data_IF_767416778805
#
_entry.id   IF_767416778805
#
_cell.length_a   1.000
_cell.length_b   1.000
_cell.length_c   1.000
_cell.angle_alpha   90.00
_cell.angle_beta   90.00
_cell.angle_gamma   90.00
#
_symmetry.space_group_name_H-M   'P 1'
#
loop_
_entity.id
_entity.type
_entity.pdbx_description
1 polymer ?
#
# COMPACT_ATOMS: atom_id res chain seq x y z
N UNK A 1 16.75 -5.10 16.27
CA UNK A 1 15.83 -4.29 17.25
C UNK A 1 14.69 -4.87 17.20
N UNK A 2 13.82 -4.26 17.47
CA UNK A 2 12.26 -4.61 17.74
C UNK A 2 11.64 -3.89 16.67
N UNK A 3 10.98 -3.77 15.69
CA UNK A 3 9.86 -3.16 14.81
C UNK A 3 8.43 -4.08 14.85
N UNK A 4 7.49 -3.00 13.78
CA UNK A 4 5.89 -3.54 13.66
C UNK A 4 5.42 -3.24 12.42
N UNK A 5 5.06 -4.18 11.97
CA UNK A 5 4.55 -4.25 10.44
C UNK A 5 3.10 -4.96 10.83
N UNK A 6 2.28 -4.78 9.44
CA UNK A 6 1.16 -5.12 9.17
C UNK A 6 0.61 -4.62 7.36
N UNK A 7 -0.43 -5.46 6.80
CA UNK A 7 -1.24 -5.16 6.05
C UNK A 7 -1.82 -4.12 6.29
N UNK A 8 -1.26 -2.81 5.46
CA UNK A 8 -1.90 -1.40 5.60
C UNK A 8 -3.33 -1.38 4.51
N UNK A 9 -2.81 -1.44 3.25
CA UNK A 9 -3.86 -1.21 2.01
C UNK A 9 -3.66 -2.10 0.81
N UNK A 10 -4.74 -2.50 -0.07
CA UNK A 10 -4.79 -3.15 -1.00
C UNK A 10 -4.28 -1.69 -2.15
N UNK A 11 -3.97 -1.78 -3.25
CA UNK A 11 -3.63 -0.45 -3.81
C UNK A 11 -3.93 -1.46 -5.64
N UNK A 12 -4.71 -0.35 -5.95
CA UNK A 12 -5.23 -1.05 -7.66
C UNK A 12 -4.19 0.50 -8.09
N UNK A 13 -3.20 -0.11 -8.97
CA UNK A 13 -2.91 0.90 -9.54
C UNK A 13 -3.37 1.11 -11.27
N UNK A 14 -3.77 2.06 -11.71
CA UNK A 14 -4.14 2.26 -13.02
C UNK A 14 -3.62 2.95 -13.73
N UNK A 15 -3.24 2.38 -14.85
CA UNK A 15 -2.66 3.42 -16.41
C UNK A 15 -3.23 4.46 -16.27
N UNK A 16 -3.16 5.31 -15.69
CA UNK A 16 -3.97 6.68 -16.09
C UNK A 16 -3.48 7.97 -15.74
N UNK A 17 -3.82 9.15 -16.66
CA UNK A 17 -3.12 10.41 -16.00
C UNK A 17 -4.46 11.38 -14.86
N UNK A 18 -5.32 10.47 -15.08
CA UNK A 18 -6.88 10.95 -13.94
C UNK A 18 -7.02 9.65 -13.85
N UNK A 19 -8.25 10.05 -12.03
CA UNK A 19 -8.70 9.15 -11.75
C UNK A 19 -10.71 9.15 -11.63
N UNK A 20 -10.66 10.12 -12.32
CA UNK A 20 -12.22 10.06 -11.80
C UNK A 20 -12.63 9.16 -12.46
N UNK A 21 -12.41 8.65 -13.41
CA UNK A 21 -13.21 7.40 -14.51
C UNK A 21 -12.64 6.11 -13.21
N UNK A 22 -11.63 6.16 -12.80
CA UNK A 22 -11.40 4.56 -12.35
C UNK A 22 -12.34 5.00 -10.91
N UNK A 23 -12.05 5.83 -10.17
CA UNK A 23 -13.02 5.65 -8.62
C UNK A 23 -14.36 4.97 -9.23
N UNK A 24 -14.80 6.18 -10.12
CA UNK A 24 -16.72 5.73 -10.56
C UNK A 24 -16.42 4.47 -10.57
N UNK A 25 -15.93 3.99 -11.14
CA UNK A 25 -15.81 2.22 -11.93
C UNK A 25 -15.58 1.53 -10.30
N UNK A 26 -14.38 1.78 -9.43
CA UNK A 26 -14.12 1.05 -8.45
C UNK A 26 -15.25 1.04 -7.29
N UNK A 27 -15.73 2.33 -7.18
CA UNK A 27 -16.27 2.63 -5.63
C UNK A 27 -17.75 2.08 -6.34
N UNK A 28 -18.00 1.92 -7.90
CA UNK A 28 -19.36 1.45 -8.35
C UNK A 28 -19.24 0.14 -8.04
N UNK A 29 -18.25 -0.47 -8.13
CA UNK A 29 -17.80 -1.95 -7.90
C UNK A 29 -18.46 -2.58 -6.91
N UNK A 30 -17.56 -2.07 -5.48
CA UNK A 30 -18.01 -1.89 -4.15
C UNK A 30 -19.08 -1.57 -3.39
N UNK A 31 -19.75 -0.40 -4.24
CA UNK A 31 -21.12 0.25 -3.57
C UNK A 31 -20.65 1.27 -2.49
N UNK A 32 -19.44 1.89 -2.69
CA UNK A 32 -18.97 2.44 -1.76
C UNK A 32 -18.89 4.02 -2.34
N UNK A 33 -18.36 4.99 -1.35
CA UNK A 33 -17.77 6.13 -2.02
C UNK A 33 -16.29 6.48 -1.96
N UNK A 34 -15.55 7.64 -2.19
CA UNK A 34 -14.42 7.31 -2.04
C UNK A 34 -13.78 9.36 -2.69
N UNK A 35 -12.60 9.34 -2.84
CA UNK A 35 -12.12 10.92 -2.94
C UNK A 35 -10.84 10.59 -3.35
N UNK A 36 -10.50 11.52 -4.50
CA UNK A 36 -9.34 11.61 -5.11
C UNK A 36 -8.61 13.00 -4.40
N UNK A 37 -7.37 12.77 -4.31
CA UNK A 37 -6.64 13.62 -3.00
C UNK A 37 -5.97 14.90 -4.00
N UNK A 38 -5.30 15.86 -3.23
CA UNK A 38 -5.49 17.23 -4.01
C UNK A 38 -4.31 17.21 -5.17
N UNK A 39 -3.47 16.26 -4.97
CA UNK A 39 -2.74 15.86 -6.01
C UNK A 39 -3.55 15.34 -7.29
N UNK A 40 -4.20 14.76 -7.23
CA UNK A 40 -5.11 13.55 -8.36
C UNK A 40 -4.25 12.54 -8.65
N UNK A 41 -3.41 12.11 -7.82
CA UNK A 41 -2.41 10.90 -8.22
C UNK A 41 -3.31 9.72 -6.68
N UNK A 42 -4.00 10.23 -6.28
CA UNK A 42 -4.32 9.16 -5.63
C UNK A 42 -6.15 8.86 -5.00
N UNK A 43 -6.93 7.77 -5.40
CA UNK A 43 -8.17 8.20 -4.43
C UNK A 43 -8.62 7.17 -3.81
N UNK A 44 -9.00 7.19 -2.35
CA UNK A 44 -9.39 6.63 -1.18
C UNK A 44 -10.91 6.42 -0.93
N UNK A 45 -10.93 4.72 -1.14
CA UNK A 45 -12.26 4.45 -1.20
C UNK A 45 -12.56 3.88 -0.14
N UNK A 46 -14.31 4.38 0.75
CA UNK A 46 -14.89 4.91 1.73
C UNK A 46 -15.25 3.28 2.13
N UNK A 47 -14.15 1.97 2.32
CA UNK A 47 -14.65 0.72 2.45
C UNK A 47 -15.64 0.22 3.58
N UNK A 48 -16.66 -0.81 3.52
CA UNK A 48 -17.39 -1.17 4.79
C UNK A 48 -16.65 -1.89 5.74
N UNK A 49 -16.92 -1.17 6.91
CA UNK A 49 -16.06 -1.28 8.09
C UNK A 49 -15.86 -2.97 8.38
N UNK A 50 -14.96 -3.49 8.73
CA UNK A 50 -14.34 -4.99 8.39
C UNK A 50 -13.31 -5.33 6.92
N UNK A 51 -13.45 -4.86 5.99
CA UNK A 51 -13.13 -4.79 4.70
C UNK A 51 -11.63 -4.30 4.70
N UNK A 52 -10.72 -4.76 3.90
CA UNK A 52 -9.59 -4.28 3.87
C UNK A 52 -9.40 -2.54 3.26
N UNK A 53 -8.54 -2.19 3.69
CA UNK A 53 -8.41 -0.46 2.87
C UNK A 53 -8.43 -0.53 1.56
N UNK A 54 -8.62 -0.18 0.80
CA UNK A 54 -8.11 0.23 -0.88
C UNK A 54 -8.19 1.42 -1.18
N UNK A 55 -7.17 1.78 -1.88
CA UNK A 55 -6.44 3.14 -2.57
C UNK A 55 -6.55 2.76 -4.35
N UNK A 56 -6.37 3.71 -4.92
CA UNK A 56 -6.52 3.86 -6.35
C UNK A 56 -5.23 4.37 -6.51
N UNK A 57 -4.23 4.33 -7.32
CA UNK A 57 -3.65 5.21 -7.75
C UNK A 57 -2.95 4.77 -8.98
N UNK A 58 -2.87 6.69 -9.66
CA UNK A 58 -2.74 6.50 -11.27
C UNK A 58 -1.04 6.34 -11.16
N UNK A 59 -0.86 5.46 -12.28
CA UNK A 59 0.57 5.29 -12.49
C UNK A 59 0.83 5.26 -14.29
N UNK A 60 2.28 5.35 -14.16
CA UNK A 60 2.45 4.92 -15.93
C UNK A 60 2.88 3.66 -16.20
N UNK A 61 3.03 2.90 -15.42
CA UNK A 61 3.23 1.21 -15.68
C UNK A 61 1.99 0.63 -16.30
N UNK A 62 1.99 -0.39 -16.55
CA UNK A 62 1.09 -1.23 -17.04
C UNK A 62 -0.43 -1.57 -15.65
N UNK A 63 -1.42 -2.25 -15.49
CA UNK A 63 -2.34 -1.99 -14.17
C UNK A 63 -1.89 -3.48 -13.76
N UNK A 64 -1.53 -3.26 -12.72
CA UNK A 64 -1.95 -4.25 -11.43
C UNK A 64 -2.14 -3.77 -10.61
N UNK A 65 -2.43 -4.77 -9.12
CA UNK A 65 -3.00 -4.82 -7.68
C UNK A 65 -1.36 -4.96 -6.91
N UNK A 66 -1.19 -4.07 -6.30
CA UNK A 66 0.50 -4.31 -5.12
C UNK A 66 -0.75 -3.83 -3.26
N UNK A 67 0.30 -4.38 -2.42
CA UNK A 67 0.25 -4.29 -1.22
C UNK A 67 0.95 -3.14 -0.79
N UNK A 68 0.59 -2.10 0.30
CA UNK A 68 0.91 -1.48 1.34
C UNK A 68 0.95 -2.53 2.73
N UNK A 69 2.19 -2.29 2.77
CA UNK A 69 2.90 -3.04 4.44
C UNK A 69 3.14 -1.61 5.40
N UNK A 70 2.51 -1.21 6.23
CA UNK A 70 2.50 -0.49 7.24
C UNK A 70 3.78 -0.80 8.22
N UNK A 71 4.35 -0.06 9.05
CA UNK A 71 5.43 -0.72 9.63
C UNK A 71 6.18 0.93 10.13
N UNK A 72 6.58 1.10 11.57
CA UNK A 72 7.11 1.85 12.21
C UNK A 72 8.68 2.04 12.18
N UNK A 73 9.31 0.87 11.30
CA UNK A 73 10.76 1.34 10.86
C UNK A 73 11.02 0.75 9.18
N UNK A 74 10.61 1.41 8.61
CA UNK A 74 11.16 0.47 7.20
C UNK A 74 12.47 -0.28 6.40
N UNK A 75 13.26 0.42 7.12
CA UNK A 75 14.44 -0.27 6.97
C UNK A 75 15.03 -1.31 7.97
N UNK A 76 14.25 -1.80 9.00
CA UNK A 76 14.38 -2.81 9.68
C UNK A 76 13.44 -3.71 9.07
N UNK A 77 12.05 -3.17 8.74
CA UNK A 77 11.30 -4.00 7.79
C UNK A 77 12.05 -4.78 6.42
N UNK A 78 12.59 -3.70 5.99
CA UNK A 78 13.00 -3.95 4.36
C UNK A 78 14.18 -5.08 4.71
N UNK A 79 15.16 -5.14 5.76
CA UNK A 79 16.16 -5.69 6.22
C UNK A 79 15.25 -7.42 6.46
N UNK A 80 14.69 -7.34 7.16
CA UNK A 80 13.82 -8.39 7.50
C UNK A 80 13.43 -9.18 6.14
N UNK A 81 12.72 -8.24 5.72
CA UNK A 81 12.04 -9.32 4.01
C UNK A 81 13.43 -9.71 3.25
N UNK A 82 14.20 -9.08 3.32
CA UNK A 82 15.80 -8.99 2.46
C UNK A 82 15.94 -10.83 3.13
N UNK A 83 16.16 -10.95 3.92
CA UNK A 83 16.06 -12.51 5.00
C UNK A 83 15.37 -13.32 4.42
N UNK A 84 14.31 -12.97 4.04
CA UNK A 84 13.11 -14.18 3.39
C UNK A 84 13.18 -14.49 2.12
N UNK A 85 14.08 -13.35 1.41
CA UNK A 85 14.14 -13.31 -0.01
C UNK A 85 14.00 -12.28 -0.98
N UNK A 86 12.78 -11.30 -0.62
CA UNK A 86 12.85 -10.26 -1.41
C UNK A 86 13.78 -9.41 -1.46
N UNK A 87 13.68 -8.58 -2.16
CA UNK A 87 14.76 -7.84 -3.41
C UNK A 87 14.29 -6.14 -3.40
N UNK A 88 15.21 -5.50 -2.24
CA UNK A 88 14.65 -4.10 -2.25
C UNK A 88 14.61 -3.64 -3.74
N UNK A 89 13.94 -2.90 -4.31
CA UNK A 89 14.16 -2.19 -5.68
C UNK A 89 14.32 -0.65 -5.60
N UNK A 90 13.93 0.24 -4.22
CA UNK A 90 14.26 1.54 -4.00
C UNK A 90 13.53 2.10 -3.34
N UNK A 91 13.99 3.57 -2.54
CA UNK A 91 13.29 4.76 -1.77
C UNK A 91 12.35 5.12 -3.19
N UNK A 92 11.19 5.88 -2.88
CA UNK A 92 10.26 6.62 -3.28
C UNK A 92 9.60 7.42 -2.41
N UNK A 93 10.15 8.71 -2.75
CA UNK A 93 9.43 9.36 -1.91
C UNK A 93 9.57 9.02 -0.48
N UNK A 94 8.24 8.89 0.32
CA UNK A 94 8.41 8.85 1.87
C UNK A 94 8.22 7.04 1.70
N UNK A 95 8.59 6.16 0.97
CA UNK A 95 8.46 4.64 0.79
C UNK A 95 9.39 4.23 0.10
N UNK A 96 9.86 2.37 0.55
CA UNK A 96 10.23 1.91 0.08
C UNK A 96 9.40 0.75 -0.50
N UNK A 97 10.14 0.82 -2.40
CA UNK A 97 9.43 -0.29 -2.93
C UNK A 97 10.11 -2.34 -2.67
N UNK A 98 9.14 -2.82 -2.74
CA UNK A 98 10.25 -4.36 -2.28
C UNK A 98 9.81 -5.13 -3.74
N UNK A 99 10.05 -6.33 -4.07
CA UNK A 99 9.80 -6.97 -5.05
C UNK A 99 9.98 -8.64 -3.63
N UNK A 100 8.63 -9.42 -3.69
CA UNK A 100 8.63 -10.53 -3.81
C UNK A 100 9.75 -11.70 -4.46
N UNK A 101 10.33 -13.25 -3.62
CA UNK A 101 11.31 -13.63 -4.54
C UNK A 101 10.30 -14.08 -5.88
N UNK A 102 9.09 -14.11 -5.76
CA UNK A 102 7.83 -14.42 -7.43
C UNK A 102 7.70 -13.42 -7.87
N UNK A 103 8.37 -12.42 -7.63
CA UNK A 103 8.68 -11.22 -8.51
C UNK A 103 7.31 -10.21 -8.22
N UNK A 104 6.37 -10.03 -7.46
CA UNK A 104 5.32 -8.95 -6.93
C UNK A 104 5.98 -8.05 -6.07
N UNK A 105 5.55 -6.16 -6.78
CA UNK A 105 5.77 -5.30 -5.90
C UNK A 105 4.88 -5.58 -5.19
N UNK A 106 5.49 -4.70 -3.54
CA UNK A 106 4.83 -4.22 -2.59
C UNK A 106 5.47 -2.91 -1.84
N UNK A 107 5.13 -2.44 -1.37
CA UNK A 107 5.52 -0.80 -0.37
C UNK A 107 5.73 -1.20 0.96
N UNK A 108 6.93 -0.68 1.23
CA UNK A 108 6.88 -0.24 2.77
C UNK A 108 6.40 0.96 3.27
N UNK A 109 5.04 1.02 3.76
CA UNK A 109 4.80 2.41 3.92
C UNK A 109 5.03 2.62 5.25
N UNK A 110 5.04 4.38 6.16
CA UNK A 110 4.91 4.35 7.27
C UNK A 110 3.27 3.99 7.74
N UNK A 111 2.98 4.17 9.06
CA UNK A 111 1.58 3.79 9.66
C UNK A 111 0.58 4.65 9.35
N UNK A 112 -0.77 4.26 8.53
CA UNK A 112 -1.44 5.51 7.84
C UNK A 112 -3.05 4.89 8.39
N UNK A 113 -3.20 3.90 9.55
CA UNK A 113 -4.68 3.63 10.02
C UNK A 113 -4.17 4.20 11.45
N UNK A 114 -5.23 4.31 11.62
CA UNK A 114 -5.13 4.68 13.55
C UNK A 114 -4.92 3.13 14.92
N UNK A 115 -5.37 2.86 13.80
CA UNK A 115 -5.48 0.99 14.89
C UNK A 115 -3.95 0.11 14.46
N UNK A 116 -2.72 1.12 14.05
CA UNK A 116 -1.36 0.22 13.90
C UNK A 116 -1.01 -0.40 15.43
N UNK A 117 -0.57 0.29 16.04
CA UNK A 117 -0.66 0.16 17.74
C UNK A 117 -1.03 -1.33 18.36
N UNK A 118 -2.22 -1.13 17.93
CA UNK A 118 -3.44 -2.65 18.79
C UNK A 118 -3.23 -3.72 17.44
N UNK A 119 -2.78 -3.56 16.34
CA UNK A 119 -2.86 -4.35 15.49
C UNK A 119 -1.81 -5.32 14.69
N UNK A 120 -0.72 -4.18 14.31
CA UNK A 120 0.73 -4.31 14.13
C UNK A 120 1.78 -5.97 14.43
N UNK A 121 2.01 -6.27 14.15
CA UNK A 121 2.82 -7.85 14.82
C UNK A 121 3.65 -7.51 15.29
N UNK A 122 4.34 -7.45 15.99
CA UNK A 122 6.35 -7.50 16.76
C UNK A 122 7.07 -8.46 16.30
N UNK A 123 8.11 -7.90 15.51
CA UNK A 123 8.80 -8.63 14.71
C UNK A 123 10.47 -8.26 15.59
N UNK A 124 11.12 -9.23 15.40
CA UNK A 124 12.91 -9.24 16.27
C UNK A 124 13.56 -9.32 14.66
N UNK A 125 14.37 -8.12 14.61
CA UNK A 125 15.66 -7.59 13.58
C UNK A 125 16.84 -7.96 13.87
#
# INVERSE_FOLDING_TARGET
MTHRSRLGCIVVDCQSEELHGALAFWSGLFGCSGKVDEDGKYAVLTMPSGEPKVLIQAVDHAPRVHLDIETDDQEAEARRLEALGAKRIGPVKSWIVMEAPTGHRFCLVGPQRQDFDDKATRFES
#
